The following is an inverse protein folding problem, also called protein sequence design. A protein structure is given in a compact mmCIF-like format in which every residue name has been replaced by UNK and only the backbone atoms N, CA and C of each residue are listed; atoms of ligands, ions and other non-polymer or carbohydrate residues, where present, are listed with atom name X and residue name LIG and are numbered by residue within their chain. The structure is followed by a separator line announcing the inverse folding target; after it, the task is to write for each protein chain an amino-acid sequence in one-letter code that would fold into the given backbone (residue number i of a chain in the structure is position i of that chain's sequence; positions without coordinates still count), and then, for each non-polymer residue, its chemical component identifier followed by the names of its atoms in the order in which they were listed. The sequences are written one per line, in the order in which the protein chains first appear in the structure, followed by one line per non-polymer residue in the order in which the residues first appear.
data_IF_069281180991
#
_entry.id   IF_069281180991
#
_cell.length_a   1.000
_cell.length_b   1.000
_cell.length_c   1.000
_cell.angle_alpha   90.00
_cell.angle_beta   90.00
_cell.angle_gamma   90.00
#
_symmetry.space_group_name_H-M   'P 1'
#
loop_
_entity.id
_entity.type
_entity.pdbx_description
1 polymer ?
#
# COMPACT_ATOMS: atom_id res chain seq x y z
N UNK A 1 17.38 18.69 -6.53
CA UNK A 1 16.32 18.18 -6.26
C UNK A 1 16.39 16.74 -4.93
N UNK A 2 15.20 16.63 -4.07
CA UNK A 2 15.44 15.92 -3.31
C UNK A 2 15.83 14.56 -3.10
N UNK A 3 16.66 13.92 -2.61
CA UNK A 3 16.86 12.84 -2.38
C UNK A 3 15.99 11.96 -1.92
N UNK A 4 15.18 10.64 -3.05
CA UNK A 4 14.27 10.03 -2.16
C UNK A 4 14.89 8.95 -1.35
N UNK A 5 14.52 9.29 0.39
CA UNK A 5 15.04 8.54 1.25
C UNK A 5 14.30 6.87 1.47
N UNK A 6 15.05 5.89 1.51
CA UNK A 6 14.16 4.56 1.96
C UNK A 6 14.65 3.94 3.38
N UNK A 7 13.93 3.89 4.02
CA UNK A 7 14.59 2.93 5.07
C UNK A 7 14.24 1.60 5.32
N UNK A 8 15.30 0.64 5.01
CA UNK A 8 15.19 -0.73 5.04
C UNK A 8 15.00 -1.06 6.81
N UNK A 9 14.82 -1.72 7.22
CA UNK A 9 14.20 -2.51 8.65
C UNK A 9 14.26 -4.17 8.81
N UNK A 10 15.90 -4.75 8.98
CA UNK A 10 15.89 -6.24 8.72
C UNK A 10 16.87 -5.94 9.81
N UNK A 11 16.82 -7.55 11.03
CA UNK A 11 17.94 -7.64 11.94
C UNK A 11 19.18 -8.46 10.95
N UNK A 12 18.75 -9.04 10.26
CA UNK A 12 20.23 -9.27 9.11
C UNK A 12 20.94 -8.54 8.19
N UNK A 13 21.43 -8.08 8.95
CA UNK A 13 22.67 -6.96 8.70
C UNK A 13 23.13 -7.25 7.01
N UNK A 14 23.64 -8.42 6.79
CA UNK A 14 23.68 -9.16 5.19
C UNK A 14 22.73 -8.70 4.09
N UNK A 15 21.31 -8.71 4.64
CA UNK A 15 20.51 -8.23 3.79
C UNK A 15 20.00 -6.84 3.92
N UNK A 16 19.98 -6.44 5.32
CA UNK A 16 20.04 -4.90 4.64
C UNK A 16 21.19 -4.27 3.65
N UNK A 17 22.77 -5.07 4.00
CA UNK A 17 23.97 -4.43 3.02
C UNK A 17 23.24 -5.12 1.67
N UNK A 18 22.77 -5.99 1.42
CA UNK A 18 22.61 -6.25 -0.09
C UNK A 18 21.86 -5.57 -0.48
N UNK A 19 20.51 -5.03 0.04
CA UNK A 19 19.33 -4.23 -0.34
C UNK A 19 19.72 -2.89 -0.81
N UNK A 20 20.60 -2.54 0.03
CA UNK A 20 21.17 -0.65 0.12
C UNK A 20 21.78 -0.83 -0.73
N UNK A 21 22.91 -1.43 -1.14
CA UNK A 21 24.05 -2.03 -2.47
C UNK A 21 23.26 -1.26 -3.51
N UNK A 22 22.01 -2.18 -3.51
CA UNK A 22 21.05 -2.15 -5.39
C UNK A 22 20.45 -0.67 -5.34
N UNK A 23 19.61 -0.17 -4.24
CA UNK A 23 18.92 0.78 -4.20
C UNK A 23 19.71 2.01 -4.12
N UNK A 24 20.91 2.10 -3.47
CA UNK A 24 21.81 3.26 -3.94
C UNK A 24 21.93 3.18 -5.45
N UNK A 25 22.50 2.10 -6.04
CA UNK A 25 22.61 2.10 -7.58
C UNK A 25 21.66 3.14 -8.39
N UNK A 26 20.37 2.62 -7.59
CA UNK A 26 19.41 3.33 -8.74
C UNK A 26 19.28 5.00 -8.08
N UNK A 27 20.29 5.56 -7.10
CA UNK A 27 20.17 6.73 -6.70
C UNK A 27 19.22 6.85 -5.39
N UNK A 28 18.94 6.53 -4.60
CA UNK A 28 18.21 6.27 -3.35
C UNK A 28 19.18 6.78 -2.61
N UNK A 29 18.50 7.18 -1.73
CA UNK A 29 19.33 7.70 0.08
C UNK A 29 19.11 6.75 1.09
N UNK A 30 19.55 5.49 1.73
CA UNK A 30 19.49 4.37 2.72
C UNK A 30 19.51 5.16 3.99
N UNK A 31 18.29 4.29 4.37
CA UNK A 31 18.67 4.66 6.59
C UNK A 31 18.33 3.09 6.11
N UNK A 32 19.37 2.51 7.25
CA UNK A 32 19.05 0.96 7.98
C UNK A 32 18.60 1.13 9.51
N UNK A 33 18.35 -0.02 10.14
CA UNK A 33 17.43 0.54 11.21
C UNK A 33 17.44 -1.29 11.49
N UNK A 34 18.14 -2.13 13.00
CA UNK A 34 17.73 -3.23 12.74
C UNK A 34 17.27 -3.84 13.57
N UNK A 35 16.45 -2.84 14.08
CA UNK A 35 15.15 -3.80 15.02
C UNK A 35 13.78 -2.54 14.61
N UNK A 36 12.52 -3.02 15.04
CA UNK A 36 11.61 -1.54 14.80
C UNK A 36 11.13 -0.78 15.62
N UNK A 37 12.04 -0.94 16.88
CA UNK A 37 11.98 0.04 17.61
C UNK A 37 13.07 1.16 17.07
N UNK A 38 14.23 0.95 16.58
CA UNK A 38 15.11 1.93 16.23
C UNK A 38 14.19 2.41 15.03
N UNK A 39 13.41 1.70 13.72
CA UNK A 39 12.76 2.15 12.72
C UNK A 39 11.66 2.79 13.00
N UNK A 40 11.05 2.96 14.17
CA UNK A 40 10.04 4.12 14.68
C UNK A 40 10.56 5.15 14.72
N UNK A 41 11.76 5.10 15.25
CA UNK A 41 12.42 6.06 16.05
C UNK A 41 13.13 7.33 14.87
N UNK A 42 13.37 6.14 13.88
CA UNK A 42 13.82 7.00 12.42
C UNK A 42 13.02 7.47 11.69
N UNK A 43 11.89 7.13 11.69
CA UNK A 43 10.39 7.28 10.92
C UNK A 43 9.69 8.72 11.64
N UNK A 44 9.87 8.93 12.96
CA UNK A 44 9.63 10.26 14.19
C UNK A 44 10.57 11.15 13.45
N UNK A 45 11.58 11.02 13.74
CA UNK A 45 13.30 11.89 13.52
C UNK A 45 13.70 12.62 11.87
N UNK A 46 13.01 11.92 10.84
CA UNK A 46 13.25 11.91 9.91
C UNK A 46 12.86 12.10 8.47
N UNK A 47 12.44 12.49 7.24
CA UNK A 47 11.67 12.38 6.55
C UNK A 47 12.53 10.34 5.62
N UNK A 48 10.89 10.03 5.89
CA UNK A 48 11.26 8.77 4.99
C UNK A 48 10.40 8.77 4.08
N UNK A 49 10.65 8.17 2.78
CA UNK A 49 9.53 8.26 1.46
C UNK A 49 9.05 6.81 0.82
N UNK A 50 9.77 5.56 1.26
CA UNK A 50 9.39 4.10 1.33
C UNK A 50 9.80 3.54 2.80
N UNK A 51 9.46 2.16 2.97
CA UNK A 51 10.08 1.34 4.65
C UNK A 51 9.79 -0.09 3.23
N UNK A 52 10.71 -0.54 3.65
CA UNK A 52 11.54 -1.96 3.42
C UNK A 52 11.35 -2.65 4.57
N UNK A 53 10.40 -3.25 5.03
CA UNK A 53 10.69 -4.33 6.65
C UNK A 53 10.32 -5.47 6.87
N UNK A 54 11.26 -6.07 7.48
CA UNK A 54 11.07 -7.81 7.80
C UNK A 54 10.06 -7.46 8.69
N UNK A 55 8.98 -8.82 8.98
CA UNK A 55 8.47 -9.14 9.36
C UNK A 55 8.62 -10.13 10.68
N UNK A 56 9.66 -10.62 10.76
CA UNK A 56 10.35 -11.81 11.75
C UNK A 56 11.96 -11.21 12.23
N UNK A 57 11.21 -10.01 13.75
CA UNK A 57 12.59 -9.55 14.05
C UNK A 57 12.30 -9.35 15.48
N UNK A 58 13.51 -9.44 16.26
CA UNK A 58 13.16 -9.42 17.89
C UNK A 58 13.21 -8.21 18.45
N UNK A 59 12.53 -7.96 19.30
CA UNK A 59 11.56 -7.15 20.00
C UNK A 59 10.05 -6.67 19.61
N UNK A 60 10.43 -6.35 18.59
CA UNK A 60 9.06 -5.32 18.24
C UNK A 60 8.72 -5.97 16.56
N UNK A 61 7.83 -7.07 16.13
CA UNK A 61 8.00 -7.52 14.63
C UNK A 61 7.26 -6.22 13.60
N UNK A 62 7.62 -6.80 12.42
CA UNK A 62 7.02 -5.58 11.58
C UNK A 62 5.90 -5.52 11.53
N UNK A 63 4.68 -6.06 12.24
CA UNK A 63 3.22 -5.89 12.00
C UNK A 63 3.28 -4.74 13.14
N UNK A 64 4.01 -4.67 14.40
CA UNK A 64 3.75 -4.20 15.60
C UNK A 64 4.10 -2.23 14.78
N UNK A 65 5.65 -2.54 13.96
CA UNK A 65 6.09 -1.22 13.20
C UNK A 65 5.24 -0.75 11.85
N UNK A 66 4.66 -1.70 11.73
CA UNK A 66 3.31 -1.37 11.03
C UNK A 66 2.57 -0.47 10.95
N UNK A 67 1.79 -1.24 12.15
CA UNK A 67 0.58 -0.27 13.46
C UNK A 67 1.00 1.25 13.60
N UNK A 68 2.22 1.03 14.01
CA UNK A 68 2.81 2.59 14.94
C UNK A 68 3.02 3.53 13.75
N UNK A 69 3.22 3.07 12.52
CA UNK A 69 3.48 3.70 11.30
C UNK A 69 2.43 4.36 10.69
N UNK A 70 1.68 3.59 10.61
CA UNK A 70 -0.24 4.12 9.82
C UNK A 70 -0.74 4.32 10.88
N UNK A 71 -0.75 4.90 12.24
CA UNK A 71 -1.38 5.82 12.92
C UNK A 71 -0.80 7.41 12.71
N UNK A 72 0.40 7.57 11.75
CA UNK A 72 0.77 9.35 11.84
C UNK A 72 1.35 9.13 10.28
N UNK A 73 1.40 7.94 9.44
CA UNK A 73 2.13 8.40 8.20
C UNK A 73 1.64 7.02 7.02
N UNK A 74 1.55 7.71 5.78
CA UNK A 74 1.27 7.21 4.57
C UNK A 74 2.49 6.45 3.84
N UNK A 75 3.66 6.45 3.58
CA UNK A 75 4.60 6.39 2.86
C UNK A 75 4.25 4.91 2.75
N UNK A 76 4.35 4.00 1.11
CA UNK A 76 4.73 3.09 0.97
C UNK A 76 5.31 2.18 1.98
N UNK A 77 4.74 0.79 2.66
CA UNK A 77 5.66 0.13 2.93
C UNK A 77 5.31 -1.45 2.21
N UNK A 78 7.06 -2.30 2.07
CA UNK A 78 7.22 -3.34 1.24
C UNK A 78 7.18 -4.76 2.81
N UNK A 79 6.91 -5.49 2.48
CA UNK A 79 7.07 -6.59 3.50
C UNK A 79 7.84 -7.02 2.91
N UNK A 80 9.56 -7.73 3.48
CA UNK A 80 10.03 -9.15 3.46
C UNK A 80 9.65 -10.39 4.80
N UNK A 81 9.92 -11.03 3.68
CA UNK A 81 9.44 -12.29 5.02
C UNK A 81 10.11 -13.44 4.63
N UNK A 82 10.20 -14.18 5.40
CA UNK A 82 10.30 -15.70 5.02
C UNK A 82 9.14 -16.59 5.27
N UNK A 83 7.78 -16.10 5.56
CA UNK A 83 6.89 -16.65 5.90
C UNK A 83 6.24 -16.68 4.48
N UNK A 84 5.63 -17.88 4.04
CA UNK A 84 4.83 -18.18 2.72
C UNK A 84 3.99 -18.66 2.55
N UNK A 85 3.03 -18.25 3.70
CA UNK A 85 1.36 -19.22 3.86
C UNK A 85 1.09 -17.81 3.69
N UNK A 86 -0.07 -17.96 2.52
CA UNK A 86 -1.29 -17.13 2.45
C UNK A 86 -1.77 -16.21 3.68
N UNK A 87 -1.84 -17.01 4.60
CA UNK A 87 -2.39 -16.31 6.08
C UNK A 87 -1.13 -15.18 6.41
N UNK A 88 -0.26 -15.50 6.60
CA UNK A 88 1.07 -14.43 6.76
C UNK A 88 0.83 -13.27 5.69
N UNK A 89 0.55 -13.22 4.92
CA UNK A 89 0.61 -12.30 3.61
C UNK A 89 -1.03 -11.58 3.79
N UNK A 90 -1.70 -12.35 3.97
CA UNK A 90 -2.82 -11.54 4.14
C UNK A 90 -3.08 -10.47 5.70
N UNK A 91 -2.48 -10.82 6.67
CA UNK A 91 -2.59 -10.28 7.74
C UNK A 91 -1.64 -9.19 7.84
N UNK A 92 -0.13 -9.14 7.33
CA UNK A 92 0.40 -8.14 7.07
C UNK A 92 -0.53 -7.00 6.19
N UNK A 93 -0.59 -7.50 5.03
CA UNK A 93 -1.94 -6.46 4.17
C UNK A 93 -3.05 -5.82 4.86
N UNK A 94 -3.61 -6.79 5.27
CA UNK A 94 -4.94 -6.13 6.17
C UNK A 94 -4.13 -5.15 7.36
N UNK A 95 -3.08 -5.08 7.61
CA UNK A 95 -1.95 -4.09 8.74
C UNK A 95 -1.90 -3.18 7.84
N UNK A 96 -1.65 -2.76 6.64
CA UNK A 96 -1.32 -1.55 6.00
C UNK A 96 0.08 -1.54 4.82
N UNK A 97 0.47 -2.90 5.24
CA UNK A 97 1.44 -2.55 3.94
C UNK A 97 0.82 -2.71 2.38
N UNK A 98 2.11 -2.18 1.82
CA UNK A 98 1.10 -1.96 -0.22
C UNK A 98 1.46 -3.14 -0.74
N UNK A 99 2.61 -3.41 -0.23
CA UNK A 99 3.26 -5.04 -1.08
C UNK A 99 3.75 -5.92 0.05
N UNK A 100 4.24 -7.22 -0.62
CA UNK A 100 4.92 -8.31 0.26
C UNK A 100 5.88 -8.85 -0.62
N UNK A 101 6.17 -9.41 -0.26
CA UNK A 101 7.99 -9.63 -1.18
C UNK A 101 8.04 -11.46 0.15
N UNK A 102 8.73 -12.50 -0.67
CA UNK A 102 8.78 -13.64 0.35
C UNK A 102 10.67 -13.55 -0.03
N UNK A 103 11.20 -14.03 1.13
CA UNK A 103 13.05 -14.19 1.04
C UNK A 103 12.75 -15.87 1.31
N UNK A 104 13.73 -16.40 -0.45
CA UNK A 104 14.44 -15.61 -0.41
C UNK A 104 14.04 -14.74 -1.93
N UNK A 105 14.50 -13.45 -2.12
CA UNK A 105 14.47 -12.97 -3.36
C UNK A 105 15.59 -12.86 -4.25
N UNK A 106 15.30 -11.63 -5.27
CA UNK A 106 16.33 -11.41 -5.67
C UNK A 106 16.26 -9.57 -5.62
N UNK A 107 17.52 -9.16 -5.72
CA UNK A 107 17.55 -7.75 -5.54
C UNK A 107 16.53 -7.17 -6.69
N UNK A 108 16.89 -7.57 -7.84
CA UNK A 108 15.97 -6.76 -9.74
C UNK A 108 14.68 -6.60 -9.38
N UNK A 109 14.20 -8.15 -8.93
CA UNK A 109 12.70 -7.70 -7.77
C UNK A 109 12.24 -6.89 -7.11
N UNK A 110 12.90 -6.64 -5.79
CA UNK A 110 12.84 -6.01 -4.96
C UNK A 110 12.87 -4.06 -5.01
N UNK A 111 14.03 -3.95 -6.09
CA UNK A 111 14.28 -2.67 -6.76
C UNK A 111 12.85 -1.99 -7.58
N UNK A 112 12.43 -3.45 -8.21
CA UNK A 112 11.33 -3.14 -9.48
C UNK A 112 10.07 -2.66 -8.78
N UNK A 113 9.48 -3.12 -7.49
CA UNK A 113 8.65 -2.92 -6.40
C UNK A 113 9.59 -1.75 -5.56
N UNK A 114 10.48 -1.53 -5.18
CA UNK A 114 10.18 0.07 -4.71
C UNK A 114 9.91 1.26 -6.00
N UNK A 115 10.22 1.06 -6.89
CA UNK A 115 10.54 1.92 -8.16
C UNK A 115 8.68 2.21 -8.33
N UNK A 116 7.89 1.14 -8.45
CA UNK A 116 6.66 1.04 -9.05
C UNK A 116 6.10 1.37 -7.95
N UNK A 117 6.26 1.63 -6.33
CA UNK A 117 5.59 1.80 -5.28
C UNK A 117 5.89 3.64 -5.01
N UNK A 118 7.36 3.77 -5.46
CA UNK A 118 7.31 5.20 -5.06
C UNK A 118 7.06 5.94 -6.12
N UNK A 119 6.98 5.50 -8.01
CA UNK A 119 6.25 6.14 -8.95
C UNK A 119 5.15 6.59 -8.21
N UNK A 120 4.56 5.91 -7.75
CA UNK A 120 3.31 5.77 -7.62
C UNK A 120 2.54 6.82 -6.28
N UNK A 121 3.14 6.33 -5.23
CA UNK A 121 3.38 7.95 -3.78
C UNK A 121 3.70 9.29 -4.73
N UNK A 122 4.78 9.28 -5.19
CA UNK A 122 5.27 10.83 -5.77
C UNK A 122 5.00 11.55 -6.47
N UNK A 123 4.38 10.70 -7.52
CA UNK A 123 3.39 10.82 -8.75
C UNK A 123 1.60 11.54 -8.44
N UNK A 124 1.16 10.61 -7.17
CA UNK A 124 0.19 11.28 -6.88
C UNK A 124 0.01 12.44 -6.08
N UNK A 125 0.97 12.25 -5.31
CA UNK A 125 1.84 13.33 -4.19
C UNK A 125 1.78 14.70 -5.15
N UNK A 126 2.48 14.57 -6.26
CA UNK A 126 2.44 16.14 -6.45
C UNK A 126 1.39 16.59 -6.95
N UNK A 127 1.48 18.12 -6.25
CA UNK A 127 -0.02 18.97 -7.36
C UNK A 127 0.35 18.66 -8.93
N UNK A 128 -0.01 17.78 -9.43
CA UNK A 128 -0.62 17.96 -11.29
C UNK A 128 -0.81 19.60 -11.46
N UNK A 129 -0.22 20.49 -12.15
CA UNK A 129 -0.97 21.40 -12.42
C UNK A 129 -1.98 20.90 -13.78
N UNK A 130 -3.63 21.35 -13.01
CA UNK A 130 -4.99 21.62 -13.71
C UNK A 130 -5.17 20.73 -14.60
N UNK A 131 -5.54 19.30 -14.46
CA UNK A 131 -6.96 19.04 -14.79
C UNK A 131 -8.02 18.93 -14.05
N UNK A 132 -8.89 19.63 -13.86
CA UNK A 132 -9.88 19.63 -12.52
C UNK A 132 -10.56 18.24 -12.72
N UNK A 133 -10.12 17.80 -11.75
CA UNK A 133 -10.89 16.21 -11.65
C UNK A 133 -11.66 16.61 -10.51
N UNK A 134 -12.78 17.39 -10.67
CA UNK A 134 -13.67 17.16 -9.88
C UNK A 134 -13.89 16.12 -8.50
N UNK A 135 -14.22 16.23 -7.66
CA UNK A 135 -14.15 15.07 -6.23
C UNK A 135 -15.53 14.16 -6.87
N UNK A 136 -15.14 13.08 -6.92
CA UNK A 136 -16.47 12.25 -7.42
C UNK A 136 -17.15 12.18 -6.15
N UNK A 137 -18.56 12.32 -6.36
CA UNK A 137 -19.44 12.06 -5.60
C UNK A 137 -20.79 11.53 -6.05
N UNK A 138 -20.50 9.75 -5.41
CA UNK A 138 -21.20 8.97 -5.80
C UNK A 138 -21.67 7.65 -4.56
N UNK A 139 -23.08 7.49 -4.74
CA UNK A 139 -23.62 7.21 -3.75
C UNK A 139 -23.42 7.41 -1.84
N UNK A 140 -23.08 8.71 -1.67
CA UNK A 140 -22.85 9.07 -0.60
C UNK A 140 -21.64 9.20 -0.15
N UNK A 141 -20.87 8.59 -1.00
CA UNK A 141 -19.69 8.86 -1.30
C UNK A 141 -18.57 10.04 -2.08
N UNK A 142 -17.82 10.96 -1.08
CA UNK A 142 -17.16 12.29 -2.03
C UNK A 142 -15.69 11.63 -2.08
N UNK A 143 -14.87 11.39 -3.44
CA UNK A 143 -13.57 11.23 -3.36
C UNK A 143 -13.09 11.84 -3.71
N UNK A 144 -12.20 12.96 -3.11
CA UNK A 144 -11.11 13.73 -3.64
C UNK A 144 -9.94 13.38 -3.98
N UNK A 145 -9.60 12.82 -5.49
CA UNK A 145 -8.42 12.91 -6.13
C UNK A 145 -7.19 13.24 -6.07
N UNK A 146 -7.20 14.73 -5.39
CA UNK A 146 -6.27 15.78 -5.71
C UNK A 146 -5.91 15.12 -3.84
N UNK A 147 -6.52 15.59 -3.30
CA UNK A 147 -5.91 15.78 -1.45
C UNK A 147 -5.94 14.22 -1.22
N UNK A 148 -6.27 13.02 -1.75
CA UNK A 148 -6.86 11.53 -1.78
C UNK A 148 -7.39 11.32 -0.15
N UNK A 149 -8.22 12.32 -0.32
CA UNK A 149 -9.51 12.42 1.10
C UNK A 149 -10.68 11.41 0.39
N UNK A 150 -11.28 10.63 1.74
CA UNK A 150 -12.77 10.35 0.97
C UNK A 150 -13.75 10.32 2.60
N UNK A 151 -14.90 10.53 1.99
CA UNK A 151 -15.52 11.37 3.20
C UNK A 151 -16.97 10.46 2.77
N UNK A 152 -17.44 9.84 3.70
CA UNK A 152 -18.92 9.11 3.41
C UNK A 152 -19.48 8.97 4.21
N UNK A 153 -20.60 9.47 4.06
CA UNK A 153 -22.22 10.30 4.79
C UNK A 153 -21.88 11.55 5.37
N UNK A 154 -20.22 12.21 5.21
CA UNK A 154 -19.89 13.39 5.92
C UNK A 154 -18.97 12.66 7.19
N UNK A 155 -18.61 11.72 7.24
CA UNK A 155 -17.40 11.52 8.33
C UNK A 155 -16.01 11.08 6.82
N UNK A 156 -15.38 11.48 7.58
CA UNK A 156 -13.83 11.16 6.88
C UNK A 156 -13.69 10.11 6.93
N UNK A 157 -13.18 9.33 6.16
CA UNK A 157 -12.41 8.29 6.83
C UNK A 157 -10.84 8.27 6.36
N UNK A 158 -10.20 7.41 6.95
CA UNK A 158 -8.62 7.55 6.49
C UNK A 158 -8.21 5.63 5.73
N UNK A 159 -7.84 5.68 4.17
CA UNK A 159 -7.87 5.02 3.85
C UNK A 159 -6.07 4.80 3.48
N UNK A 160 -5.50 3.65 3.44
CA UNK A 160 -4.17 3.06 2.89
C UNK A 160 -3.92 3.97 1.66
N UNK A 161 -2.91 3.94 0.96
CA UNK A 161 -2.36 4.19 -0.78
C UNK A 161 -3.37 3.31 -1.71
N UNK A 162 -3.17 1.97 -1.07
CA UNK A 162 -3.66 0.85 -2.14
C UNK A 162 -5.46 1.38 -1.64
N UNK A 163 -5.65 0.96 -0.97
CA UNK A 163 -7.53 1.05 -0.38
C UNK A 163 -7.75 2.46 -0.79
N UNK A 164 -7.20 3.47 -1.47
CA UNK A 164 -7.77 4.75 -1.94
C UNK A 164 -7.72 4.34 -3.40
N UNK A 165 -6.38 3.53 -3.47
CA UNK A 165 -6.45 3.40 -5.47
C UNK A 165 -7.51 2.28 -5.74
N UNK A 166 -7.72 1.58 -5.10
CA UNK A 166 -8.56 0.82 -5.75
C UNK A 166 -10.46 1.21 -5.81
N UNK A 167 -10.33 2.40 -4.67
CA UNK A 167 -11.64 2.63 -4.30
C UNK A 167 -11.81 3.68 -5.61
N UNK A 168 -10.85 4.48 -5.77
CA UNK A 168 -10.90 5.55 -6.99
C UNK A 168 -11.02 4.75 -8.28
N UNK A 169 -10.24 3.97 -8.64
CA UNK A 169 -10.26 2.82 -9.84
C UNK A 169 -11.85 2.58 -9.85
N UNK A 170 -12.55 1.61 -8.94
CA UNK A 170 -13.65 1.42 -8.99
C UNK A 170 -15.00 2.43 -9.00
N UNK A 171 -14.74 3.00 -8.50
CA UNK A 171 -15.71 4.48 -8.39
C UNK A 171 -15.66 5.59 -9.58
N UNK A 172 -14.66 5.93 -10.43
CA UNK A 172 -13.87 6.52 -11.66
C UNK A 172 -15.02 5.91 -12.11
N UNK A 173 -15.63 4.76 -12.75
CA UNK A 173 -16.32 3.63 -13.42
C UNK A 173 -17.58 2.56 -12.86
N UNK A 174 -18.34 3.82 -12.44
CA UNK A 174 -19.47 2.73 -11.72
C UNK A 174 -20.22 2.24 -12.85
N UNK A 175 -20.67 0.65 -12.06
CA UNK A 175 -21.30 -0.29 -12.52
C UNK A 175 -20.37 -1.37 -13.52
N UNK A 176 -18.96 -0.95 -13.81
CA UNK A 176 -18.10 -1.46 -14.63
C UNK A 176 -17.51 -2.42 -13.92
N UNK A 177 -17.31 -4.08 -14.19
CA UNK A 177 -16.89 -5.32 -13.32
C UNK A 177 -15.19 -5.09 -13.66
N UNK A 178 -14.84 -4.84 -12.87
CA UNK A 178 -12.96 -5.66 -13.03
C UNK A 178 -12.76 -6.71 -12.25
N UNK A 179 -12.28 -7.25 -13.06
CA UNK A 179 -11.46 -8.65 -12.67
C UNK A 179 -10.28 -8.62 -11.80
N UNK A 180 -10.09 -9.29 -10.77
CA UNK A 180 -8.87 -9.07 -9.60
C UNK A 180 -7.66 -8.94 -10.51
N UNK A 181 -7.10 -9.12 -12.17
CA UNK A 181 -6.06 -9.21 -12.26
C UNK A 181 -6.30 -7.57 -12.76
N UNK A 182 -6.99 -7.30 -13.15
CA UNK A 182 -6.98 -5.68 -14.02
C UNK A 182 -6.87 -5.02 -13.04
N UNK A 183 -7.31 -4.91 -11.77
CA UNK A 183 -7.16 -4.34 -10.17
C UNK A 183 -5.61 -4.45 -9.88
N UNK A 184 -5.19 -5.25 -9.88
CA UNK A 184 -3.80 -5.69 -9.53
C UNK A 184 -3.27 -4.78 -10.74
N UNK A 185 -2.51 -5.09 -12.07
CA UNK A 185 -2.52 -4.57 -12.73
C UNK A 185 -2.31 -3.07 -12.67
N UNK A 186 -3.70 -2.15 -12.40
CA UNK A 186 -3.88 -1.15 -12.47
C UNK A 186 -3.83 -0.52 -11.10
N UNK A 187 -3.23 -1.05 -9.97
CA UNK A 187 -3.02 -0.32 -8.91
C UNK A 187 -1.73 -0.99 -8.40
N UNK A 188 -1.06 -1.88 -8.69
CA UNK A 188 0.17 -2.10 -8.79
C UNK A 188 0.76 -1.61 -9.33
N UNK A 189 0.61 -1.55 -10.50
CA UNK A 189 1.40 -1.17 -11.92
C UNK A 189 2.65 -2.31 -12.38
N UNK A 190 2.38 -3.51 -11.99
CA UNK A 190 3.16 -4.56 -12.21
C UNK A 190 2.48 -5.77 -12.66
N UNK A 191 3.02 -6.79 -13.44
CA UNK A 191 2.30 -8.01 -14.01
C UNK A 191 1.94 -9.09 -12.64
N UNK A 192 0.60 -9.72 -13.35
CA UNK A 192 -0.11 -10.63 -12.12
C UNK A 192 0.45 -11.90 -11.86
N UNK A 193 1.72 -11.94 -10.95
CA UNK A 193 2.45 -13.24 -10.70
C UNK A 193 1.85 -13.94 -9.20
N UNK A 194 1.03 -13.55 -8.34
CA UNK A 194 0.37 -13.89 -7.36
C UNK A 194 -0.55 -13.01 -6.72
N UNK A 195 -0.73 -12.09 -7.30
CA UNK A 195 -1.59 -11.03 -6.48
C UNK A 195 -3.41 -11.21 -5.92
N UNK A 196 -3.49 -12.47 -6.31
CA UNK A 196 -5.37 -11.91 -6.09
C UNK A 196 -5.78 -12.34 -4.86
N UNK A 197 -4.89 -12.36 -4.02
CA UNK A 197 -5.21 -12.62 -2.00
C UNK A 197 -5.17 -11.68 -1.49
N UNK A 198 -3.87 -10.69 -2.57
CA UNK A 198 -3.68 -9.00 -2.25
C UNK A 198 -4.51 -8.12 -2.23
N UNK A 199 -5.62 -8.82 -3.40
CA UNK A 199 -6.69 -7.27 -3.71
C UNK A 199 -7.92 -7.67 -3.19
N UNK A 200 -8.33 -8.86 -2.70
CA UNK A 200 -9.22 -9.84 -2.25
C UNK A 200 -9.20 -8.83 -0.68
N UNK A 201 -7.86 -9.00 0.14
CA UNK A 201 -7.65 -8.42 1.37
C UNK A 201 -7.99 -6.93 1.35
N UNK A 202 -7.23 -6.22 0.21
CA UNK A 202 -7.58 -4.89 0.50
C UNK A 202 -8.99 -4.44 -0.18
N UNK A 203 -10.14 -4.86 -0.74
CA UNK A 203 -11.02 -4.85 -0.89
C UNK A 203 -11.93 -5.25 0.69
N UNK A 204 -11.66 -6.40 1.46
CA UNK A 204 -12.27 -6.50 2.70
C UNK A 204 -12.23 -5.46 3.40
N UNK A 205 -10.56 -4.81 3.76
CA UNK A 205 -10.57 -4.04 4.68
C UNK A 205 -11.24 -2.23 3.81
N UNK A 206 -11.15 -2.49 2.88
CA UNK A 206 -11.80 -0.95 2.55
C UNK A 206 -13.21 -1.23 3.08
N UNK A 207 -14.00 -2.40 2.15
CA UNK A 207 -14.94 -2.33 2.98
C UNK A 207 -15.99 -2.12 4.35
N UNK A 208 -15.00 -2.79 5.41
CA UNK A 208 -15.48 -2.42 6.42
C UNK A 208 -15.04 -1.32 6.88
N UNK A 209 -13.96 -0.09 6.32
CA UNK A 209 -13.93 1.04 6.32
C UNK A 209 -15.00 2.03 5.98
N UNK A 210 -15.22 1.48 4.88
CA UNK A 210 -16.67 2.11 4.12
C UNK A 210 -17.92 1.75 4.78
N UNK A 211 -18.08 1.36 6.24
CA UNK A 211 -18.78 0.48 6.76
C UNK A 211 -20.16 -0.49 6.04
N UNK A 212 -19.61 -1.01 5.39
CA UNK A 212 -20.45 -1.81 4.43
C UNK A 212 -21.32 -3.17 5.22
N UNK A 213 -20.42 -3.67 6.27
CA UNK A 213 -21.03 -4.30 7.39
C UNK A 213 -22.18 -3.89 7.93
N UNK A 214 -22.48 -2.77 8.29
CA UNK A 214 -23.61 -2.06 8.47
C UNK A 214 -24.67 -1.74 7.15
N UNK A 215 -24.75 -1.91 6.00
CA UNK A 215 -25.38 -1.52 5.26
C UNK A 215 -26.24 -2.52 4.22
N UNK A 216 -27.29 -2.43 3.95
CA UNK A 216 -28.31 -3.28 3.45
C UNK A 216 -27.39 -3.09 1.45
N UNK A 217 -27.11 -1.94 1.22
CA UNK A 217 -26.67 -1.89 -0.02
C UNK A 217 -25.08 -1.71 0.07
N UNK A 218 -24.84 -2.41 -0.50
CA UNK A 218 -22.96 -2.39 -0.78
C UNK A 218 -22.66 -1.37 -2.10
N UNK A 219 -21.42 -0.86 -1.42
CA UNK A 219 -20.91 0.57 -2.49
C UNK A 219 -20.40 -0.56 -3.18
N UNK A 220 -19.10 -1.21 -2.57
CA UNK A 220 -18.31 -2.68 -3.71
C UNK A 220 -19.25 -4.01 -3.75
N UNK A 221 -19.51 -4.25 -4.88
CA UNK A 221 -20.22 -5.18 -5.25
C UNK A 221 -19.38 -6.17 -5.55
N UNK A 222 -19.21 -7.61 -5.36
CA UNK A 222 -18.72 -9.16 -5.85
C UNK A 222 -19.49 -9.42 -6.75
N UNK A 223 -18.88 -9.55 -7.83
CA UNK A 223 -19.89 -10.23 -9.52
C UNK A 223 -19.02 -11.70 -9.08
N UNK A 224 -19.74 -13.15 -8.96
CA UNK A 224 -19.21 -13.80 -8.43
C UNK A 224 -18.92 -14.75 -9.73
N UNK A 225 -17.31 -15.20 -9.56
CA UNK A 225 -16.37 -15.35 -10.63
C UNK A 225 -16.13 -14.36 -11.42
N UNK A 226 -16.26 -13.42 -11.61
CA UNK A 226 -15.62 -12.36 -12.65
C UNK A 226 -14.95 -11.05 -11.46
N UNK A 227 -15.15 -10.59 -10.72
CA UNK A 227 -14.72 -9.75 -9.84
C UNK A 227 -15.12 -8.99 -9.09
N UNK A 228 -14.75 -7.39 -9.02
CA UNK A 228 -15.49 -6.11 -8.26
C UNK A 228 -16.31 -5.05 -8.94
N UNK A 229 -17.33 -4.60 -8.73
CA UNK A 229 -17.63 -3.51 -8.99
C UNK A 229 -18.26 -2.26 -7.91
N UNK A 230 -17.92 -1.00 -8.18
CA UNK A 230 -18.73 -0.28 -7.47
C UNK A 230 -19.68 0.00 -8.05
N UNK A 231 -20.98 0.55 -7.04
CA UNK A 231 -22.41 0.58 -7.05
C UNK A 231 -22.83 1.74 -6.64
N UNK A 232 -22.93 2.74 -7.17
CA UNK A 232 -23.47 4.05 -6.52
C UNK A 232 -24.60 4.54 -7.63
#
# INVERSE_FOLDING_TARGET
MKRISILIVDDEAEIADLIEIHLEKEGYHVVKAADGEEAVHIIETQPIDLVVLDIMMPKMDGYEVTRQIRAKHHMPIIFLSAKTSDFDKVTGLVLGADDYMTKPFTPIELVARVNAQLRRFLTLNQPKVAENKSALEIGGVIIDPERRTVNVYGEQIELTPKEFDILYLLASHPKKVYNVENIFQQVWADDYYEGGNTVMVHIRTLRKKLGEDKRQDKLIKTVWGVGYTFNG
#
